data_IF_874438555840
#
_entry.id   IF_874438555840
#
_cell.length_a   1.000
_cell.length_b   1.000
_cell.length_c   1.000
_cell.angle_alpha   90.00
_cell.angle_beta   90.00
_cell.angle_gamma   90.00
#
_symmetry.space_group_name_H-M   'P 1'
#
loop_
_entity.id
_entity.type
_entity.pdbx_description
1 polymer ?
#
# COMPACT_ATOMS: atom_id res chain seq x y z
N UNK A 1 8.58 -62.49 -9.81
CA UNK A 1 7.39 -61.61 -10.93
C UNK A 1 6.18 -60.93 -9.81
N UNK A 2 5.66 -61.23 -8.48
CA UNK A 2 5.13 -60.53 -8.05
C UNK A 2 5.72 -59.17 -7.34
N UNK A 3 6.95 -59.26 -6.85
CA UNK A 3 7.65 -58.07 -6.08
C UNK A 3 8.18 -57.13 -7.00
N UNK A 4 8.31 -56.94 -8.10
CA UNK A 4 8.65 -55.92 -8.76
C UNK A 4 7.59 -55.28 -9.24
N UNK A 5 6.37 -55.77 -9.24
CA UNK A 5 5.22 -55.22 -9.59
C UNK A 5 4.74 -54.15 -8.87
N UNK A 6 4.92 -54.80 -7.07
CA UNK A 6 4.52 -54.24 -6.14
C UNK A 6 5.46 -52.91 -5.74
N UNK A 7 6.76 -53.10 -6.05
CA UNK A 7 7.71 -51.81 -6.25
C UNK A 7 7.44 -50.89 -7.15
N UNK A 8 7.19 -51.34 -8.41
CA UNK A 8 6.86 -50.21 -9.22
C UNK A 8 5.20 -49.78 -9.04
N UNK A 9 4.16 -50.13 -8.46
CA UNK A 9 2.97 -49.50 -8.03
C UNK A 9 3.67 -48.38 -6.84
N UNK A 10 4.21 -48.89 -5.65
CA UNK A 10 4.75 -48.00 -4.85
C UNK A 10 5.20 -46.55 -5.06
N UNK A 11 6.65 -46.78 -5.72
CA UNK A 11 7.05 -45.78 -6.66
C UNK A 11 6.67 -45.11 -7.27
N UNK A 12 5.18 -45.28 -8.14
CA UNK A 12 4.37 -44.36 -9.20
C UNK A 12 3.26 -43.46 -7.90
N UNK A 13 2.94 -44.00 -7.26
CA UNK A 13 1.96 -44.00 -6.04
C UNK A 13 2.46 -42.84 -5.25
N UNK A 14 3.86 -42.51 -5.16
CA UNK A 14 4.80 -41.70 -4.16
C UNK A 14 5.01 -40.60 -4.77
N UNK A 15 5.72 -40.75 -6.46
CA UNK A 15 5.48 -39.93 -7.55
C UNK A 15 4.68 -38.93 -7.22
N UNK A 16 3.23 -39.62 -7.90
CA UNK A 16 1.90 -38.37 -7.66
C UNK A 16 1.48 -38.15 -6.47
N UNK A 17 2.03 -38.67 -5.30
CA UNK A 17 2.14 -38.00 -3.87
C UNK A 17 2.03 -36.72 -3.78
N UNK A 18 3.75 -36.53 -4.24
CA UNK A 18 4.74 -35.32 -4.05
C UNK A 18 4.41 -34.60 -4.84
N UNK A 19 4.07 -34.74 -6.62
CA UNK A 19 3.61 -33.78 -7.40
C UNK A 19 2.47 -33.23 -6.71
N UNK A 20 1.35 -33.92 -6.90
CA UNK A 20 -0.19 -33.70 -6.00
C UNK A 20 0.20 -32.61 -4.85
N UNK A 21 1.49 -32.62 -3.82
CA UNK A 21 1.22 -31.74 -2.86
C UNK A 21 2.42 -30.49 -3.28
N UNK A 22 3.21 -30.46 -4.32
CA UNK A 22 3.65 -29.62 -4.64
C UNK A 22 2.87 -28.40 -5.56
N UNK A 23 2.31 -28.93 -5.82
CA UNK A 23 0.47 -28.63 -6.91
C UNK A 23 -0.21 -28.08 -6.01
N UNK A 24 -0.36 -28.75 -5.01
CA UNK A 24 -0.90 -27.69 -3.61
C UNK A 24 -0.56 -26.63 -3.43
N UNK A 25 1.09 -26.69 -2.92
CA UNK A 25 1.78 -25.74 -2.27
C UNK A 25 1.85 -24.48 -3.22
N UNK A 26 1.92 -24.65 -4.63
CA UNK A 26 1.95 -23.68 -5.51
C UNK A 26 0.78 -22.71 -5.66
N UNK A 27 -0.63 -23.74 -5.46
CA UNK A 27 -1.74 -22.98 -5.56
C UNK A 27 -2.08 -21.89 -4.24
N UNK A 28 -1.48 -22.40 -3.19
CA UNK A 28 -1.75 -21.60 -1.78
C UNK A 28 -0.50 -20.63 -1.79
N UNK A 29 0.63 -20.08 -2.41
CA UNK A 29 1.40 -19.05 -2.59
C UNK A 29 0.78 -18.04 -3.45
N UNK A 30 -0.69 -18.54 -4.22
CA UNK A 30 -1.13 -17.42 -5.41
C UNK A 30 -2.12 -16.93 -4.67
N UNK A 31 -2.25 -16.87 -3.85
CA UNK A 31 -3.70 -16.33 -3.05
C UNK A 31 -3.44 -14.97 -2.24
N UNK A 32 -2.83 -14.61 -2.21
CA UNK A 32 -2.23 -12.79 -1.74
C UNK A 32 -3.02 -11.85 -2.77
N UNK A 33 -4.19 -11.70 -3.33
CA UNK A 33 -4.89 -10.79 -4.24
C UNK A 33 -5.55 -10.41 -3.51
N UNK A 34 -5.13 -8.84 -2.59
CA UNK A 34 -5.60 -7.43 -1.85
C UNK A 34 -6.75 -7.47 -2.97
N UNK A 35 -7.95 -7.45 -2.21
CA UNK A 35 -9.29 -6.94 -3.27
C UNK A 35 -8.90 -5.05 -2.59
N UNK A 36 -8.38 -4.54 -3.70
CA UNK A 36 -8.47 -3.28 -3.35
C UNK A 36 -10.04 -2.77 -3.64
N UNK A 37 -11.15 -2.36 -2.72
CA UNK A 37 -11.58 -1.15 -3.10
C UNK A 37 -11.78 -0.23 -3.81
N UNK A 38 -11.51 0.13 -4.92
CA UNK A 38 -10.93 1.36 -5.74
C UNK A 38 -12.17 2.40 -5.37
N UNK A 39 -13.55 2.27 -4.83
CA UNK A 39 -14.35 3.10 -4.76
C UNK A 39 -13.53 3.73 -3.41
N UNK A 40 -13.62 3.06 -2.68
CA UNK A 40 -13.19 3.59 -1.30
C UNK A 40 -11.78 4.09 -1.26
N UNK A 41 -10.93 3.55 -2.28
CA UNK A 41 -9.61 4.35 -2.18
C UNK A 41 -9.79 5.99 -2.74
N UNK A 42 -10.61 6.02 -4.06
CA UNK A 42 -11.03 7.12 -4.69
C UNK A 42 -11.28 8.15 -3.46
N UNK A 43 -12.54 7.55 -2.99
CA UNK A 43 -12.87 8.61 -1.56
C UNK A 43 -12.08 9.48 -0.90
N UNK A 44 -10.88 8.51 -0.38
CA UNK A 44 -9.99 8.40 0.25
C UNK A 44 -8.70 9.83 0.22
N UNK A 45 -8.57 9.72 -1.04
CA UNK A 45 -7.82 10.36 -1.31
C UNK A 45 -8.32 11.59 -2.27
N UNK A 46 -9.70 12.27 -2.86
CA UNK A 46 -10.36 13.29 -2.63
C UNK A 46 -10.74 14.21 -1.22
N UNK A 47 -11.15 12.92 -0.15
CA UNK A 47 -11.05 13.93 1.25
C UNK A 47 -9.99 14.55 1.46
N UNK A 48 -8.59 13.34 1.88
CA UNK A 48 -7.26 13.71 2.30
C UNK A 48 -7.07 14.68 1.52
N UNK A 49 -6.76 15.04 -0.28
CA UNK A 49 -6.49 16.46 -0.98
C UNK A 49 -7.38 17.54 -0.18
N UNK A 50 -8.76 17.37 0.22
CA UNK A 50 -9.31 18.58 0.46
C UNK A 50 -9.03 19.15 2.32
N UNK A 51 -8.52 17.99 2.60
CA UNK A 51 -7.68 18.14 4.26
C UNK A 51 -6.91 18.64 4.23
N UNK A 52 -5.78 18.74 2.75
CA UNK A 52 -4.41 18.71 2.96
C UNK A 52 -4.38 20.42 2.67
N UNK A 53 -5.14 20.92 1.54
CA UNK A 53 -5.81 21.91 1.23
C UNK A 53 -5.91 22.39 2.53
N UNK A 54 -6.91 22.51 3.21
CA UNK A 54 -6.80 23.39 4.13
C UNK A 54 -6.32 23.24 5.32
N UNK A 55 -5.53 22.17 5.60
CA UNK A 55 -4.26 22.61 7.05
C UNK A 55 -3.58 23.68 6.13
N UNK A 56 -3.00 23.68 5.31
CA UNK A 56 -2.49 24.28 4.28
C UNK A 56 -2.46 25.89 4.50
N UNK A 57 -3.62 26.12 4.77
CA UNK A 57 -4.42 27.63 4.49
C UNK A 57 -4.74 27.91 6.11
N UNK A 58 -5.27 27.10 6.96
CA UNK A 58 -5.18 26.64 8.42
C UNK A 58 -4.25 27.09 9.45
N UNK A 59 -3.03 26.35 9.06
CA UNK A 59 -2.07 25.96 10.11
C UNK A 59 -1.84 24.45 10.31
N UNK A 60 -3.27 23.98 10.12
CA UNK A 60 -3.65 22.51 11.19
C UNK A 60 -2.92 21.64 10.77
N UNK A 61 -1.06 21.21 11.23
CA UNK A 61 0.09 20.19 11.19
C UNK A 61 -0.61 18.98 11.13
N UNK A 62 -1.66 19.00 12.19
CA UNK A 62 -2.45 17.26 12.20
C UNK A 62 -2.76 16.63 11.26
N UNK A 63 -3.66 17.40 10.23
CA UNK A 63 -3.94 16.69 9.47
C UNK A 63 -2.79 16.05 8.25
N UNK A 64 -1.83 16.85 7.91
CA UNK A 64 -0.50 16.64 7.32
C UNK A 64 0.33 15.36 8.35
N UNK A 65 0.49 15.45 8.84
CA UNK A 65 0.69 14.18 10.13
C UNK A 65 -0.22 12.91 10.20
N UNK A 66 -1.39 13.07 9.81
CA UNK A 66 -2.24 11.85 9.59
C UNK A 66 -2.55 11.36 7.97
N UNK A 67 -2.31 12.32 7.01
CA UNK A 67 -2.60 11.55 5.86
C UNK A 67 -1.61 11.64 4.89
N UNK A 68 0.09 11.84 4.69
CA UNK A 68 0.75 11.83 4.05
C UNK A 68 1.52 10.36 5.18
N UNK A 69 2.23 9.71 4.29
CA UNK A 69 2.92 8.34 4.11
C UNK A 69 4.12 8.81 5.21
N UNK A 70 5.11 8.05 5.67
CA UNK A 70 5.96 8.40 6.68
C UNK A 70 7.90 8.45 5.36
N UNK A 71 7.67 7.68 4.12
CA UNK A 71 7.91 7.81 3.13
C UNK A 71 7.88 8.94 1.89
N UNK A 72 6.45 9.66 2.31
CA UNK A 72 6.58 10.74 1.68
C UNK A 72 7.68 11.71 1.04
N UNK A 73 7.68 12.04 -0.21
CA UNK A 73 8.88 12.96 -0.87
C UNK A 73 7.68 13.87 -1.77
N UNK A 74 8.02 15.27 -1.39
CA UNK A 74 7.09 16.36 -2.06
C UNK A 74 8.93 17.14 -2.51
N UNK A 75 8.42 17.89 -3.90
CA UNK A 75 9.18 18.59 -4.60
C UNK A 75 8.43 20.44 -4.43
N UNK A 76 9.67 21.16 -4.23
CA UNK A 76 8.91 22.60 -4.10
C UNK A 76 9.39 23.03 -5.81
N UNK A 77 8.51 24.59 -5.50
CA UNK A 77 8.91 24.96 -7.57
C UNK A 77 10.09 25.25 -7.47
N UNK A 78 11.03 24.75 -6.90
CA UNK A 78 12.60 25.07 -7.90
C UNK A 78 13.26 22.99 -7.69
N UNK A 79 12.70 22.66 -7.57
CA UNK A 79 12.83 21.58 -7.93
C UNK A 79 13.61 20.52 -6.78
N UNK A 80 13.87 21.30 -5.38
CA UNK A 80 13.80 20.87 -4.11
C UNK A 80 12.84 20.01 -3.02
N UNK A 81 13.53 18.63 -3.00
CA UNK A 81 12.79 17.54 -2.80
C UNK A 81 12.67 17.65 -1.11
N UNK A 82 11.68 17.02 -0.43
CA UNK A 82 11.40 17.64 0.74
C UNK A 82 10.26 16.28 1.24
N UNK A 83 10.59 16.13 3.10
CA UNK A 83 10.00 14.80 3.04
C UNK A 83 8.76 15.19 4.30
N UNK A 84 8.03 14.55 4.82
CA UNK A 84 7.08 14.71 5.95
C UNK A 84 7.14 15.73 6.89
N UNK A 85 8.48 15.13 7.90
CA UNK A 85 8.96 16.07 9.22
C UNK A 85 8.67 17.99 8.47
N UNK A 86 9.07 17.58 7.32
CA UNK A 86 9.52 19.53 6.33
C UNK A 86 8.07 20.21 6.41
N UNK A 87 7.03 19.68 5.21
CA UNK A 87 6.19 19.76 5.66
C UNK A 87 4.93 19.95 6.68
N UNK A 88 5.25 19.21 7.65
CA UNK A 88 4.51 19.34 8.93
C UNK A 88 4.93 20.56 9.67
N UNK A 89 6.07 20.69 9.35
CA UNK A 89 6.68 22.33 10.01
C UNK A 89 6.33 23.55 9.76
N UNK A 90 6.76 23.39 8.08
CA UNK A 90 6.34 24.68 7.19
C UNK A 90 4.47 24.73 7.47
N UNK A 91 3.78 23.77 6.83
CA UNK A 91 1.59 23.76 7.45
C UNK A 91 2.10 24.85 8.89
N UNK A 92 2.65 24.18 10.12
CA UNK A 92 2.19 24.88 11.46
C UNK A 92 2.72 26.20 11.46
N UNK A 93 4.00 26.51 10.16
CA UNK A 93 4.25 28.14 10.79
C UNK A 93 4.18 28.66 9.28
N UNK A 94 2.96 28.00 8.24
CA UNK A 94 2.57 28.61 7.14
C UNK A 94 1.97 29.82 7.48
N UNK A 95 1.92 30.81 6.43
CA UNK A 95 1.34 32.31 6.74
C UNK A 95 0.03 31.81 6.35
N UNK A 96 -0.84 32.95 7.46
CA UNK A 96 -2.68 32.29 7.54
C UNK A 96 -2.92 33.75 6.73
N UNK A 97 -2.31 34.04 5.69
CA UNK A 97 -2.67 34.93 4.48
C UNK A 97 -3.56 34.15 3.21
N UNK A 98 -3.02 33.05 2.89
CA UNK A 98 -3.78 31.98 2.00
C UNK A 98 -5.17 31.83 2.35
N UNK A 99 -6.12 32.30 1.86
CA UNK A 99 -7.60 32.11 1.70
C UNK A 99 -8.32 31.47 1.22
N UNK A 100 -8.48 29.97 1.72
CA UNK A 100 -9.88 29.24 0.50
C UNK A 100 -10.31 30.27 0.23
N UNK A 101 -11.18 29.82 -1.30
CA UNK A 101 -12.41 30.17 -1.26
C UNK A 101 -13.62 29.60 -0.11
N UNK A 102 -13.28 28.68 0.36
CA UNK A 102 -14.26 28.29 1.20
C UNK A 102 -14.04 27.90 2.20
N UNK A 103 -13.62 29.17 2.87
CA UNK A 103 -13.38 29.73 4.43
C UNK A 103 -13.89 30.70 4.74
#
# INVERSE_FOLDING_TARGET
MLHSERLAWINLASRSLVCALLGALWLSLVSCTQHYDQKEAERYIIESERQWAESVASGDSSVVERILADDFVGVDPKGGMYGKAKMVSETRDAPKYFASNHV
#
